data_IF_827743441818
#
_entry.id   IF_827743441818
#
_cell.length_a   1.000
_cell.length_b   1.000
_cell.length_c   1.000
_cell.angle_alpha   90.00
_cell.angle_beta   90.00
_cell.angle_gamma   90.00
#
_symmetry.space_group_name_H-M   'P 1'
#
loop_
_entity.id
_entity.type
_entity.pdbx_description
1 polymer ?
#
# COMPACT_ATOMS: atom_id res chain seq x y z
N UNK A 1 -3.16 32.05 -8.39
CA UNK A 1 -1.65 31.02 -7.94
C UNK A 1 -1.11 31.42 -9.06
N UNK A 2 1.01 31.35 -8.52
CA UNK A 2 1.49 31.45 -9.34
C UNK A 2 2.24 30.12 -9.46
N UNK A 3 3.16 30.06 -10.46
CA UNK A 3 3.60 28.76 -11.15
C UNK A 3 4.02 27.84 -10.33
N UNK A 4 5.09 28.36 -9.18
CA UNK A 4 5.89 27.94 -8.27
C UNK A 4 4.73 26.79 -7.13
N UNK A 5 3.45 27.91 -6.95
CA UNK A 5 2.07 26.91 -5.94
C UNK A 5 2.03 26.04 -7.02
N UNK A 6 1.76 26.08 -8.36
CA UNK A 6 0.98 25.17 -8.91
C UNK A 6 1.78 23.64 -9.04
N UNK A 7 3.08 24.06 -9.59
CA UNK A 7 4.30 22.78 -9.12
C UNK A 7 4.35 21.96 -8.16
N UNK A 8 4.15 23.12 -7.21
CA UNK A 8 4.36 22.39 -5.45
C UNK A 8 3.12 21.83 -4.99
N UNK A 9 1.77 21.99 -5.58
CA UNK A 9 0.70 21.16 -5.40
C UNK A 9 0.67 19.71 -6.12
N UNK A 10 1.62 19.96 -7.43
CA UNK A 10 1.39 18.80 -8.53
C UNK A 10 2.83 17.76 -7.86
N UNK A 11 3.62 18.52 -7.16
CA UNK A 11 4.14 17.69 -6.71
C UNK A 11 3.81 16.30 -5.38
N UNK A 12 3.05 17.29 -4.51
CA UNK A 12 2.13 16.50 -3.20
C UNK A 12 1.29 15.71 -3.30
N UNK A 13 0.40 16.02 -4.79
CA UNK A 13 -0.58 14.67 -5.39
C UNK A 13 0.46 14.02 -6.04
N UNK A 14 1.13 13.90 -6.69
CA UNK A 14 1.96 13.31 -6.47
C UNK A 14 2.76 12.24 -6.30
N UNK A 15 2.81 12.62 -5.04
CA UNK A 15 3.73 12.00 -4.18
C UNK A 15 2.32 11.27 -3.23
N UNK A 16 1.20 11.52 -3.34
CA UNK A 16 0.67 10.60 -2.63
C UNK A 16 -0.04 9.64 -3.27
N UNK A 17 0.09 10.15 -4.71
CA UNK A 17 -0.47 8.94 -5.82
C UNK A 17 0.43 7.54 -5.50
N UNK A 18 1.65 7.67 -5.49
CA UNK A 18 2.53 7.17 -5.32
C UNK A 18 2.79 6.28 -4.15
N UNK A 19 2.11 7.04 -2.84
CA UNK A 19 2.10 6.32 -1.59
C UNK A 19 0.57 5.38 -1.96
N UNK A 20 -0.20 5.76 -2.77
CA UNK A 20 -1.42 4.53 -2.73
C UNK A 20 -0.68 3.41 -3.64
N UNK A 21 0.04 3.86 -4.35
CA UNK A 21 0.84 2.68 -5.47
C UNK A 21 1.14 1.85 -4.48
N UNK A 22 2.23 2.29 -3.58
CA UNK A 22 2.73 1.51 -2.22
C UNK A 22 1.55 0.95 -1.27
N UNK A 23 0.83 1.49 -1.08
CA UNK A 23 -0.31 0.89 -0.01
C UNK A 23 -0.97 -0.29 -1.05
N UNK A 24 -1.32 -0.37 -2.24
CA UNK A 24 -1.57 -1.13 -2.93
C UNK A 24 -0.82 -2.68 -3.25
N UNK A 25 0.72 -2.60 -2.92
CA UNK A 25 1.47 -3.42 -2.53
C UNK A 25 1.21 -4.05 -1.30
N UNK A 26 0.92 -3.34 -0.61
CA UNK A 26 0.74 -3.87 0.86
C UNK A 26 -0.37 -4.78 0.88
N UNK A 27 -1.49 -4.45 0.12
CA UNK A 27 -2.82 -5.32 0.23
C UNK A 27 -2.51 -6.41 -1.12
N UNK A 28 -1.40 -6.70 -1.89
CA UNK A 28 -0.90 -7.80 -2.51
C UNK A 28 -0.01 -8.72 -1.78
N UNK A 29 0.37 -7.81 -0.98
CA UNK A 29 1.74 -8.66 0.12
C UNK A 29 0.66 -9.48 0.83
N UNK A 30 -0.83 -8.71 1.34
CA UNK A 30 -0.92 -9.31 2.04
C UNK A 30 -1.77 -11.07 1.46
N UNK A 31 -2.60 -10.70 0.59
CA UNK A 31 -3.33 -11.59 -0.21
C UNK A 31 -2.41 -12.79 -0.72
N UNK A 32 -1.32 -12.30 -1.05
CA UNK A 32 0.11 -13.44 -1.63
C UNK A 32 0.35 -14.36 -0.43
N UNK A 33 0.96 -13.57 1.14
CA UNK A 33 0.93 -14.57 1.75
C UNK A 33 -0.16 -15.04 2.50
N UNK A 34 -1.35 -14.63 3.02
CA UNK A 34 -2.31 -15.33 3.50
C UNK A 34 -2.65 -16.66 2.45
N UNK A 35 -2.52 -16.29 0.86
CA UNK A 35 -2.51 -17.96 0.18
C UNK A 35 -1.52 -18.66 0.40
N UNK A 36 -0.23 -18.31 0.40
CA UNK A 36 1.05 -19.68 0.53
C UNK A 36 0.19 -19.81 2.34
N UNK A 37 0.24 -19.08 3.20
CA UNK A 37 -0.44 -19.89 4.93
C UNK A 37 -1.69 -20.89 4.65
N UNK A 38 -2.64 -20.40 3.71
CA UNK A 38 -3.51 -21.78 3.35
C UNK A 38 -2.62 -22.89 2.78
N UNK A 39 -2.29 -22.38 1.99
CA UNK A 39 -0.90 -23.93 1.26
C UNK A 39 0.03 -24.55 2.41
N UNK A 40 0.21 -23.62 3.17
CA UNK A 40 0.99 -24.43 4.20
C UNK A 40 0.33 -25.48 5.36
N UNK A 41 -1.21 -24.76 5.42
CA UNK A 41 -2.13 -25.79 5.92
C UNK A 41 -2.55 -27.08 5.45
N UNK A 42 -2.73 -26.54 4.05
CA UNK A 42 -2.87 -28.06 2.81
C UNK A 42 -1.46 -28.58 3.09
N UNK A 43 -0.57 -28.43 2.99
CA UNK A 43 0.92 -29.21 2.90
C UNK A 43 0.87 -29.92 4.66
N UNK A 44 0.62 -29.16 5.37
CA UNK A 44 1.06 -30.11 6.70
C UNK A 44 -0.56 -31.65 6.74
N UNK A 45 -1.66 -31.16 6.02
CA UNK A 45 -2.55 -32.03 5.98
C UNK A 45 -1.99 -32.99 5.27
N UNK A 46 -1.37 -33.15 4.08
CA UNK A 46 -0.79 -34.08 3.01
C UNK A 46 0.25 -35.05 3.75
N UNK A 47 1.49 -34.31 4.08
CA UNK A 47 2.57 -34.79 4.71
C UNK A 47 1.95 -35.55 5.60
N UNK A 48 0.94 -35.43 6.34
CA UNK A 48 0.56 -36.26 7.84
C UNK A 48 -0.15 -37.46 7.12
N UNK A 49 -1.01 -37.22 5.75
CA UNK A 49 -1.31 -38.13 5.56
C UNK A 49 -0.56 -39.73 5.03
N UNK A 50 0.52 -38.68 4.30
CA UNK A 50 1.49 -39.82 3.60
C UNK A 50 2.61 -40.04 4.73
N UNK A 51 2.15 -40.12 5.94
CA UNK A 51 3.07 -40.34 7.18
C UNK A 51 4.40 -40.12 7.58
N UNK A 52 4.75 -38.59 7.21
CA UNK A 52 5.28 -37.93 7.76
C UNK A 52 5.38 -36.51 8.57
N UNK A 53 5.19 -37.54 9.20
CA UNK A 53 4.17 -36.93 10.81
C UNK A 53 5.21 -35.69 11.78
N UNK A 54 6.56 -36.01 11.68
CA UNK A 54 7.75 -34.96 12.05
C UNK A 54 7.91 -34.01 11.10
N UNK A 55 7.93 -33.89 9.73
CA UNK A 55 8.19 -32.98 8.91
C UNK A 55 6.77 -32.20 8.68
N UNK A 56 5.46 -32.83 8.99
CA UNK A 56 4.33 -31.88 9.48
C UNK A 56 4.40 -31.21 10.22
N UNK A 57 4.71 -31.83 11.74
CA UNK A 57 4.69 -30.93 13.38
C UNK A 57 5.94 -29.86 13.08
N UNK A 58 6.97 -29.69 11.88
CA UNK A 58 8.06 -28.93 11.75
C UNK A 58 7.67 -27.24 10.95
N UNK A 59 6.85 -28.09 9.93
CA UNK A 59 6.07 -26.94 9.13
C UNK A 59 4.28 -26.13 10.26
N UNK A 60 4.30 -26.82 11.01
CA UNK A 60 3.27 -26.05 12.12
C UNK A 60 4.11 -25.29 12.78
N UNK A 61 5.14 -25.83 13.52
CA UNK A 61 5.39 -25.17 14.50
C UNK A 61 6.45 -24.02 14.37
N UNK A 62 7.09 -24.29 12.97
CA UNK A 62 8.20 -23.33 12.32
C UNK A 62 7.71 -22.10 11.69
N UNK A 63 6.69 -22.51 10.93
CA UNK A 63 6.19 -21.14 9.72
C UNK A 63 4.54 -21.41 10.02
N UNK A 64 3.84 -21.99 9.99
CA UNK A 64 2.23 -21.40 9.99
C UNK A 64 1.81 -21.22 10.81
N UNK A 65 1.10 -19.65 10.45
CA UNK A 65 0.36 -19.32 11.17
C UNK A 65 1.21 -17.84 11.68
N UNK A 66 2.94 -17.91 11.59
CA UNK A 66 3.71 -16.95 11.76
C UNK A 66 3.66 -16.06 11.78
N UNK A 67 3.93 -14.59 12.17
CA UNK A 67 3.81 -13.60 12.03
C UNK A 67 4.93 -13.12 11.11
N UNK A 68 4.85 -12.68 10.13
CA UNK A 68 5.85 -12.30 9.12
C UNK A 68 6.95 -11.26 9.69
N UNK A 69 6.84 -10.07 10.26
CA UNK A 69 7.41 -9.39 11.21
C UNK A 69 7.26 -9.15 12.75
N UNK A 70 7.86 -9.51 13.59
CA UNK A 70 7.92 -9.06 15.36
C UNK A 70 6.57 -8.32 15.09
N UNK A 71 5.51 -9.34 15.91
CA UNK A 71 4.16 -8.91 16.74
C UNK A 71 3.15 -8.32 15.38
N UNK A 72 3.26 -9.05 14.28
CA UNK A 72 2.61 -8.62 12.82
C UNK A 72 2.22 -9.19 12.34
N UNK A 73 1.07 -9.91 11.98
CA UNK A 73 0.75 -10.58 11.10
C UNK A 73 0.19 -9.36 9.41
N UNK A 74 0.23 -9.80 8.27
CA UNK A 74 0.33 -9.26 7.09
C UNK A 74 -1.04 -7.93 6.94
N UNK A 75 -2.16 -8.03 7.55
CA UNK A 75 -2.99 -6.89 8.10
C UNK A 75 -3.19 -6.11 8.91
N UNK A 76 -1.98 -6.77 10.31
CA UNK A 76 -1.45 -5.50 11.10
C UNK A 76 -0.80 -4.36 10.22
N UNK A 77 0.11 -4.60 9.71
CA UNK A 77 1.13 -3.42 8.39
C UNK A 77 0.52 -2.87 8.15
N UNK A 78 -0.94 -3.42 6.95
CA UNK A 78 -1.93 -2.51 6.38
C UNK A 78 -2.21 -1.58 7.22
N UNK A 79 -2.70 -1.99 8.53
CA UNK A 79 -2.99 -0.88 9.32
C UNK A 79 -3.06 0.39 10.28
N UNK A 80 -1.21 -0.48 10.32
CA UNK A 80 -0.29 0.80 10.78
C UNK A 80 -0.69 1.38 10.34
N UNK A 81 0.05 0.98 8.55
CA UNK A 81 0.75 1.98 7.56
C UNK A 81 -0.69 3.13 7.28
N UNK A 82 -1.53 2.66 7.20
CA UNK A 82 -2.92 3.63 6.73
C UNK A 82 -3.22 4.64 7.78
N UNK A 83 -2.86 4.15 9.28
CA UNK A 83 -3.52 5.44 10.06
C UNK A 83 -2.23 6.32 10.67
N UNK A 84 -0.73 5.47 10.16
CA UNK A 84 0.78 6.29 10.56
C UNK A 84 0.96 7.19 9.89
N UNK A 85 0.37 6.57 8.17
CA UNK A 85 0.80 7.15 7.38
C UNK A 85 -0.14 7.87 6.03
N UNK A 86 -0.55 6.96 5.42
CA UNK A 86 -1.18 7.26 4.92
C UNK A 86 -2.32 8.10 5.11
N UNK A 87 -3.40 7.98 5.80
CA UNK A 87 -4.50 8.83 6.35
C UNK A 87 -3.89 10.03 6.96
N UNK A 88 -2.87 10.70 7.29
CA UNK A 88 -2.53 11.89 7.67
C UNK A 88 -2.04 12.66 6.46
N UNK A 89 -1.56 11.37 5.60
CA UNK A 89 -1.13 12.36 4.32
C UNK A 89 -2.22 12.91 3.35
N UNK A 90 -2.95 11.57 3.01
CA UNK A 90 -4.53 12.40 2.33
C UNK A 90 -5.11 13.52 2.77
N UNK A 91 -5.27 13.74 4.63
CA UNK A 91 -5.77 14.75 5.10
C UNK A 91 -4.79 15.93 5.27
N UNK A 92 -3.46 16.10 5.11
CA UNK A 92 -2.56 17.24 4.58
C UNK A 92 -2.63 17.32 3.10
N UNK A 93 -2.76 16.57 2.09
CA UNK A 93 -2.64 17.12 0.96
C UNK A 93 -4.24 17.85 0.62
N UNK A 94 -5.46 17.08 0.99
CA UNK A 94 -6.83 17.66 0.71
C UNK A 94 -6.95 19.00 1.52
N UNK A 95 -6.00 19.48 2.66
CA UNK A 95 -5.91 20.63 3.01
C UNK A 95 -5.41 21.46 2.63
N UNK A 96 -4.19 21.19 2.21
CA UNK A 96 -3.26 21.99 1.41
C UNK A 96 -3.70 22.47 0.06
N UNK A 97 -4.81 21.59 -0.51
CA UNK A 97 -5.46 22.13 -1.93
C UNK A 97 -6.59 22.84 -1.84
N UNK A 98 -7.06 22.73 -0.48
CA UNK A 98 -8.05 23.50 -0.55
C UNK A 98 -7.66 24.87 -0.04
N UNK A 99 -6.81 24.95 0.85
CA UNK A 99 -6.29 26.24 1.30
C UNK A 99 -5.43 27.11 0.19
N UNK A 100 -4.70 26.33 -0.41
CA UNK A 100 -4.22 26.78 -1.82
C UNK A 100 -4.31 27.09 -3.42
N UNK A 101 -5.42 26.00 -3.83
CA UNK A 101 -5.78 26.13 -4.97
C UNK A 101 -7.34 26.71 -4.92
N UNK A 102 -7.93 27.15 -4.04
CA UNK A 102 -9.27 28.48 -3.99
C UNK A 102 -10.51 26.89 -4.52
N UNK A 103 -10.31 26.00 -4.51
CA UNK A 103 -11.67 24.52 -4.76
C UNK A 103 -11.70 24.19 -5.98
N UNK A 104 -10.20 24.69 -7.11
CA UNK A 104 -10.04 24.04 -8.09
C UNK A 104 -9.56 23.03 -7.97
N UNK A 105 -10.33 22.07 -8.48
CA UNK A 105 -9.59 20.56 -8.97
C UNK A 105 -8.78 20.24 -10.28
N UNK A 106 -8.30 19.34 -10.18
CA UNK A 106 -7.03 19.31 -11.36
C UNK A 106 -6.25 20.63 -12.17
N UNK A 107 -6.12 21.31 -11.19
CA UNK A 107 -5.39 22.50 -12.41
C UNK A 107 -3.92 21.76 -12.59
N UNK A 108 -3.34 21.08 -11.61
CA UNK A 108 -2.41 20.48 -12.14
C UNK A 108 -2.29 19.82 -13.75
N UNK A 109 -2.92 18.60 -13.89
CA UNK A 109 -3.14 18.00 -15.03
C UNK A 109 -3.20 19.17 -15.95
N UNK A 110 -4.52 19.64 -15.79
CA UNK A 110 -4.67 21.13 -16.81
C UNK A 110 -3.85 22.21 -16.90
N UNK A 111 -2.54 22.26 -16.31
CA UNK A 111 -1.56 22.81 -16.55
C UNK A 111 -0.62 22.07 -17.83
N UNK A 112 -0.22 21.10 -16.97
CA UNK A 112 0.30 20.07 -17.86
C UNK A 112 -0.22 19.47 -19.15
N UNK A 113 -1.16 19.87 -18.98
CA UNK A 113 -1.99 19.60 -20.60
C UNK A 113 -1.81 20.90 -21.48
N UNK A 114 -1.89 22.13 -20.58
CA UNK A 114 -1.52 23.23 -21.34
C UNK A 114 -0.50 23.90 -21.88
N UNK A 115 0.81 23.54 -21.30
CA UNK A 115 2.20 23.33 -21.40
C UNK A 115 2.40 22.64 -22.46
N UNK A 116 2.06 21.62 -22.49
CA UNK A 116 2.30 20.65 -23.68
C UNK A 116 1.62 20.82 -25.45
N UNK A 117 0.32 21.75 -25.06
CA UNK A 117 -0.17 22.31 -26.40
C UNK A 117 0.70 23.85 -26.97
N UNK A 118 1.31 24.25 -25.84
CA UNK A 118 2.02 25.67 -26.28
C UNK A 118 3.26 25.67 -26.87
N UNK A 119 3.72 24.07 -26.75
CA UNK A 119 5.02 24.22 -27.58
C UNK A 119 5.28 23.74 -29.21
N UNK A 120 3.73 23.68 -29.89
CA UNK A 120 3.31 23.08 -30.81
C UNK A 120 2.68 24.90 -31.75
#
# INVERSE_FOLDING_TARGET
MDDLTVEALGSLSKALETTERARGHLYGFHQLTGTADLELDRAVRLLREAGHGSQADAVEREILGRNVIPGHWTFQIIEAYNRTYYRPFVDLERRLLAELAEGRDHLYEAEMKAARHRCC
#
